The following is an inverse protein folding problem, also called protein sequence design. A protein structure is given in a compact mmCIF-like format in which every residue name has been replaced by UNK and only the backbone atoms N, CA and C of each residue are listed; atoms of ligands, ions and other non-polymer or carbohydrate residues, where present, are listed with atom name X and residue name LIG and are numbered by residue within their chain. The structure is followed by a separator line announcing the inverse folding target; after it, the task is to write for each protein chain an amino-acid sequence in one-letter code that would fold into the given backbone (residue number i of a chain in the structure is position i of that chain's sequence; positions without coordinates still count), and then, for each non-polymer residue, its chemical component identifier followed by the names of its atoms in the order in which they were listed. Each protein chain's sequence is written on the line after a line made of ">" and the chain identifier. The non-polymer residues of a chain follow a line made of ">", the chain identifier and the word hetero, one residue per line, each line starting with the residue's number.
data_IF_557665096845
#
_entry.id   IF_557665096845
#
_cell.length_a   1.000
_cell.length_b   1.000
_cell.length_c   1.000
_cell.angle_alpha   90.00
_cell.angle_beta   90.00
_cell.angle_gamma   90.00
#
_symmetry.space_group_name_H-M   'P 1'
#
loop_
_entity.id
_entity.type
_entity.pdbx_description
1 polymer ?
#
# COMPACT_ATOMS: atom_id res chain seq x y z
N UNK A 1 24.49 -23.03 -11.20
CA UNK A 1 23.81 -21.73 -10.64
C UNK A 1 22.83 -22.04 -10.59
N UNK A 2 22.43 -21.87 -9.54
CA UNK A 2 21.46 -22.83 -8.55
C UNK A 2 19.86 -22.24 -8.87
N UNK A 3 19.11 -23.46 -9.31
CA UNK A 3 17.89 -23.24 -9.89
C UNK A 3 17.03 -23.43 -8.23
N UNK A 4 17.19 -22.35 -7.75
CA UNK A 4 15.83 -22.83 -6.59
C UNK A 4 15.05 -21.09 -5.94
N UNK A 5 14.68 -20.88 -7.37
CA UNK A 5 13.58 -19.58 -7.05
C UNK A 5 11.95 -20.41 -7.43
N UNK A 6 12.05 -21.49 -6.85
CA UNK A 6 10.71 -21.94 -7.13
C UNK A 6 9.07 -21.87 -6.71
N UNK A 7 9.57 -21.00 -5.71
CA UNK A 7 7.95 -20.80 -4.94
C UNK A 7 8.31 -19.19 -4.19
N UNK A 8 9.01 -18.59 -4.10
CA UNK A 8 9.09 -16.87 -3.98
C UNK A 8 7.94 -16.40 -4.73
N UNK A 9 6.65 -16.33 -3.43
CA UNK A 9 5.82 -14.98 -3.78
C UNK A 9 6.27 -13.77 -3.72
N UNK A 10 6.78 -13.19 -4.96
CA UNK A 10 7.28 -11.81 -4.21
C UNK A 10 5.81 -10.97 -4.89
N UNK A 11 5.98 -9.64 -4.18
CA UNK A 11 4.83 -9.03 -4.73
C UNK A 11 5.44 -7.39 -5.11
N UNK A 12 4.65 -7.11 -6.05
CA UNK A 12 4.84 -5.46 -6.20
C UNK A 12 4.27 -4.13 -5.61
N UNK A 13 5.01 -3.86 -4.51
CA UNK A 13 4.82 -2.93 -4.01
C UNK A 13 4.51 -1.31 -4.52
N UNK A 14 3.76 -1.35 -5.32
CA UNK A 14 2.63 -0.12 -6.39
C UNK A 14 2.29 1.06 -5.51
N UNK A 15 3.08 2.18 -5.29
CA UNK A 15 2.71 2.94 -5.01
C UNK A 15 2.08 4.20 -6.06
N UNK A 16 1.18 5.11 -6.02
CA UNK A 16 1.11 6.38 -6.76
C UNK A 16 1.89 7.34 -6.60
N UNK A 17 2.69 7.81 -7.00
CA UNK A 17 3.53 8.88 -6.63
C UNK A 17 2.92 10.55 -7.66
N UNK A 18 2.44 10.01 -8.72
CA UNK A 18 1.77 11.28 -9.38
C UNK A 18 0.10 11.25 -10.05
N UNK A 19 -0.28 12.34 -10.10
CA UNK A 19 -1.79 12.26 -10.06
C UNK A 19 -2.53 11.58 -11.37
N UNK A 20 -3.38 11.33 -12.17
CA UNK A 20 -3.55 10.96 -12.78
C UNK A 20 -4.46 12.07 -14.26
N UNK A 21 -4.60 13.08 -13.56
CA UNK A 21 -5.02 14.43 -14.12
C UNK A 21 -4.27 14.98 -15.13
N UNK A 22 -4.98 15.15 -16.60
CA UNK A 22 -4.33 15.52 -17.36
C UNK A 22 -3.58 14.16 -18.43
N UNK A 23 -3.50 13.22 -17.87
CA UNK A 23 -3.25 11.99 -18.52
C UNK A 23 -4.09 11.71 -19.76
N UNK A 24 -3.75 10.66 -20.64
CA UNK A 24 -4.38 9.86 -21.58
C UNK A 24 -5.28 8.73 -21.29
N UNK A 25 -6.67 8.76 -21.57
CA UNK A 25 -7.46 7.82 -20.76
C UNK A 25 -7.07 6.27 -20.54
N UNK A 26 -6.23 5.81 -21.87
CA UNK A 26 -5.61 4.29 -21.70
C UNK A 26 -4.71 4.60 -20.49
N UNK A 27 -4.05 5.56 -20.02
CA UNK A 27 -2.70 5.62 -18.73
C UNK A 27 -4.14 5.62 -17.28
N UNK A 28 -5.42 6.15 -17.81
CA UNK A 28 -6.08 6.83 -16.20
C UNK A 28 -6.82 4.79 -16.27
N UNK A 29 -7.10 4.40 -17.02
CA UNK A 29 -8.00 2.99 -17.27
C UNK A 29 -6.63 1.80 -16.36
N UNK A 30 -5.33 1.75 -17.12
CA UNK A 30 -4.36 1.21 -16.78
C UNK A 30 -3.69 1.53 -14.83
N UNK A 31 -4.16 2.55 -14.50
CA UNK A 31 -4.30 2.78 -12.70
C UNK A 31 -5.46 2.34 -12.14
N UNK A 32 -6.43 2.80 -12.55
CA UNK A 32 -7.70 2.05 -12.35
C UNK A 32 -7.21 0.96 -12.25
N UNK A 33 -7.03 -0.07 -13.47
CA UNK A 33 -6.41 -1.37 -13.48
C UNK A 33 -6.06 -2.17 -12.41
N UNK A 34 -4.91 -1.51 -11.91
CA UNK A 34 -3.85 -1.37 -10.67
C UNK A 34 -4.55 -1.28 -9.34
N UNK A 35 -5.88 -1.38 -9.26
CA UNK A 35 -6.91 -1.01 -8.13
C UNK A 35 -6.74 0.75 -7.51
N UNK A 36 -5.42 1.65 -7.94
CA UNK A 36 -4.90 2.61 -7.41
C UNK A 36 -6.21 3.78 -8.06
N UNK A 37 -6.51 4.42 -6.42
CA UNK A 37 -7.16 5.58 -6.69
C UNK A 37 -7.16 6.32 -6.65
N UNK A 38 -6.08 6.89 -5.31
CA UNK A 38 -5.38 8.48 -5.28
C UNK A 38 -3.94 7.96 -4.88
N UNK A 39 -3.15 9.70 -4.83
CA UNK A 39 -1.86 9.93 -4.47
C UNK A 39 -1.79 9.37 -3.36
N UNK A 40 -0.33 8.55 -2.84
CA UNK A 40 -0.17 8.23 -2.01
C UNK A 40 -0.76 6.84 -1.44
N UNK A 41 -1.95 6.36 -2.64
CA UNK A 41 -2.27 5.02 -2.28
C UNK A 41 -0.94 3.63 -2.34
N UNK A 42 -0.92 2.72 -1.72
CA UNK A 42 -0.05 1.42 -1.72
C UNK A 42 -1.03 0.58 -1.80
N UNK A 43 -0.55 -0.16 -3.02
CA UNK A 43 -1.16 -1.97 -3.20
C UNK A 43 -0.28 -2.56 -3.68
N UNK A 44 -0.53 -3.83 -2.63
CA UNK A 44 0.27 -4.95 -3.13
C UNK A 44 -0.30 -5.69 -4.04
N UNK A 45 0.58 -6.10 -5.35
CA UNK A 45 0.36 -7.09 -6.63
C UNK A 45 0.93 -8.38 -6.57
N UNK A 46 0.74 -9.17 -6.87
CA UNK A 46 1.33 -10.49 -7.48
C UNK A 46 2.58 -10.22 -8.38
N UNK A 47 3.94 -10.60 -8.07
CA UNK A 47 4.87 -10.06 -9.87
C UNK A 47 3.91 -11.50 -10.50
N UNK A 48 3.94 -10.91 -12.07
CA UNK A 48 3.71 -11.85 -12.84
C UNK A 48 3.80 -11.23 -14.01
N UNK A 49 3.95 -11.13 -15.30
CA UNK A 49 4.13 -10.65 -16.72
C UNK A 49 2.87 -9.71 -16.98
N UNK A 50 1.58 -9.62 -16.48
CA UNK A 50 0.83 -8.88 -16.88
C UNK A 50 0.83 -8.12 -15.69
N UNK A 51 1.36 -8.02 -15.05
CA UNK A 51 1.08 -7.36 -14.24
C UNK A 51 2.45 -6.27 -14.17
N UNK A 52 3.50 -6.31 -14.78
CA UNK A 52 4.93 -6.10 -15.14
C UNK A 52 3.95 -5.05 -16.51
N UNK A 53 3.68 -5.92 -17.19
CA UNK A 53 3.16 -4.93 -18.51
C UNK A 53 2.48 -3.83 -18.14
N UNK A 54 1.28 -4.10 -17.40
CA UNK A 54 0.57 -2.75 -17.02
C UNK A 54 1.41 -1.59 -16.20
N UNK A 55 1.86 -1.94 -15.44
CA UNK A 55 2.69 -1.61 -14.51
C UNK A 55 4.08 -0.20 -15.46
N UNK A 56 4.32 -1.26 -16.37
CA UNK A 56 5.78 -0.45 -17.18
C UNK A 56 4.60 0.36 -18.14
N UNK A 57 3.22 0.70 -18.72
CA UNK A 57 2.64 1.38 -19.25
C UNK A 57 2.24 3.00 -18.33
N UNK A 58 2.34 2.41 -17.36
CA UNK A 58 2.38 3.63 -15.95
C UNK A 58 3.07 4.04 -15.21
N UNK A 59 4.46 3.93 -15.84
CA UNK A 59 5.93 4.27 -14.89
C UNK A 59 6.54 5.44 -14.33
N UNK A 60 5.73 6.11 -14.98
CA UNK A 60 6.22 7.36 -14.76
C UNK A 60 5.27 8.17 -13.89
N UNK A 61 4.04 7.73 -12.86
CA UNK A 61 3.23 7.72 -12.12
C UNK A 61 2.94 6.75 -10.82
N UNK A 62 4.08 5.83 -10.70
CA UNK A 62 4.16 4.79 -10.28
C UNK A 62 5.43 4.93 -9.25
N UNK A 63 5.86 4.59 -8.28
CA UNK A 63 6.93 4.30 -7.74
C UNK A 63 7.14 2.70 -7.45
N UNK A 64 8.02 1.74 -7.39
CA UNK A 64 7.37 0.50 -7.49
C UNK A 64 8.94 -0.15 -6.81
N UNK A 65 8.87 -1.13 -5.68
CA UNK A 65 9.46 -2.11 -4.40
C UNK A 65 8.96 -3.54 -4.77
N UNK A 66 10.51 -4.05 -4.84
CA UNK A 66 10.13 -5.36 -4.59
C UNK A 66 9.70 -5.80 -2.77
N UNK A 67 8.77 -6.73 -2.64
CA UNK A 67 8.32 -7.28 -1.23
C UNK A 67 8.11 -8.62 -1.20
N UNK A 68 8.73 -8.96 -0.28
CA UNK A 68 8.50 -10.99 0.34
C UNK A 68 6.79 -10.95 0.09
N UNK A 69 6.45 -9.99 1.30
CA UNK A 69 4.91 -10.55 1.85
C UNK A 69 4.10 -9.22 1.40
N UNK A 70 2.76 -9.09 1.16
CA UNK A 70 1.85 -7.98 1.08
C UNK A 70 1.87 -7.82 2.05
N UNK A 71 0.71 -6.20 2.61
CA UNK A 71 0.20 -6.14 3.65
C UNK A 71 -1.13 -5.83 3.80
N UNK A 72 -1.68 -5.95 4.29
CA UNK A 72 -3.16 -5.15 4.17
C UNK A 72 -3.50 -4.07 4.32
N UNK A 73 -4.53 -3.46 4.34
CA UNK A 73 -4.98 -2.56 4.92
C UNK A 73 -4.58 -1.72 6.21
N UNK A 74 -4.81 -2.75 6.85
CA UNK A 74 -5.18 -2.08 8.60
C UNK A 74 -3.57 -2.56 8.89
N UNK A 75 -2.99 -3.55 8.54
CA UNK A 75 -1.01 -3.27 9.17
C UNK A 75 -0.40 -1.80 8.87
N UNK A 76 -1.15 -1.53 7.03
CA UNK A 76 -0.73 -0.41 6.98
C UNK A 76 -0.71 0.99 6.92
N UNK A 77 -2.34 0.78 8.29
CA UNK A 77 -2.38 2.01 9.47
C UNK A 77 -2.05 1.94 10.63
N UNK A 78 -1.92 0.82 10.90
CA UNK A 78 -1.65 0.42 12.25
C UNK A 78 0.29 0.97 12.09
N UNK A 79 0.87 0.81 11.11
CA UNK A 79 2.16 0.96 11.10
C UNK A 79 2.53 2.71 10.80
N UNK A 80 1.64 3.36 10.16
CA UNK A 80 1.32 5.13 10.18
C UNK A 80 1.43 5.43 11.25
N UNK A 81 0.25 4.54 12.63
CA UNK A 81 -0.13 5.44 13.61
C UNK A 81 1.10 5.60 14.54
N UNK A 82 0.91 6.61 14.80
CA UNK A 82 2.15 7.26 15.71
C UNK A 82 2.19 6.55 16.95
N UNK A 83 2.95 6.77 17.76
CA UNK A 83 2.93 6.35 19.49
C UNK A 83 2.48 7.23 19.89
N UNK A 84 1.41 7.94 20.70
CA UNK A 84 1.06 8.39 21.61
C UNK A 84 1.73 8.64 22.92
N UNK A 85 2.07 9.88 22.73
CA UNK A 85 2.77 10.55 23.72
C UNK A 85 1.76 10.64 25.36
N UNK A 86 1.21 10.33 25.38
CA UNK A 86 0.83 10.25 26.92
C UNK A 86 0.07 8.31 27.01
N UNK A 87 0.55 8.17 28.14
CA UNK A 87 -0.23 6.84 29.12
C UNK A 87 -1.75 7.12 29.58
N UNK A 88 -2.80 6.49 29.18
CA UNK A 88 -4.06 6.39 30.00
C UNK A 88 -3.99 5.16 31.30
N UNK A 89 -3.91 6.63 32.33
CA UNK A 89 -4.12 5.78 33.61
C UNK A 89 -4.83 5.75 33.76
N UNK A 90 -5.86 4.55 33.80
CA UNK A 90 -7.37 3.91 34.30
C UNK A 90 -7.13 4.28 35.92
N UNK A 91 -7.46 5.23 36.62
CA UNK A 91 -7.07 5.78 37.73
C UNK A 91 -9.00 5.86 38.00
N UNK A 92 -9.35 5.54 39.44
CA UNK A 92 -10.71 5.56 39.82
C UNK A 92 -11.38 6.80 39.91
N UNK A 93 -10.82 7.92 39.27
CA UNK A 93 -11.51 9.19 38.94
C UNK A 93 -12.86 9.35 38.07
N UNK A 94 -13.15 8.06 37.00
CA UNK A 94 -14.11 8.16 37.02
C UNK A 94 -15.36 7.78 37.59
N UNK A 95 -15.54 7.19 38.36
CA UNK A 95 -16.54 6.41 39.22
C UNK A 95 -16.64 7.58 40.47
N UNK A 96 -17.37 8.88 39.93
CA UNK A 96 -17.80 9.86 40.83
C UNK A 96 -19.43 9.41 40.85
N UNK A 97 -19.72 8.68 42.46
CA UNK A 97 -20.60 8.42 42.77
C UNK A 97 -20.84 9.60 43.13
N UNK A 98 -22.03 10.50 43.15
CA UNK A 98 -22.69 11.43 43.77
C UNK A 98 -23.81 10.91 44.43
N UNK A 99 -23.05 11.48 45.51
CA UNK A 99 -23.92 10.96 47.28
C UNK A 99 -25.30 11.83 46.90
#
# INVERSE_FOLDING_TARGET
>A
MSTANAAKNMFYKITQTRSTIGCHPRIRKNIEALGLKRINQIIYQKVSPSTAHRISAVKELVKIELVDKPKTKEELAAERKFNPGFEIIKGDMLNKVYQ
#
